data_IF_604760737013
#
_entry.id   IF_604760737013
#
_cell.length_a   1.000
_cell.length_b   1.000
_cell.length_c   1.000
_cell.angle_alpha   90.00
_cell.angle_beta   90.00
_cell.angle_gamma   90.00
#
_symmetry.space_group_name_H-M   'P 1'
#
loop_
_entity.id
_entity.type
_entity.pdbx_description
1 polymer ?
#
# COMPACT_ATOMS: atom_id res chain seq x y z
N UNK A 1 6.17 17.10 34.66
CA UNK A 1 5.09 17.34 33.68
C UNK A 1 5.58 17.36 32.45
N UNK A 2 6.63 16.99 32.02
CA UNK A 2 7.46 16.73 30.42
C UNK A 2 7.18 14.89 30.08
N UNK A 3 6.90 14.42 31.18
CA UNK A 3 7.21 12.63 30.95
C UNK A 3 5.89 12.39 30.00
N UNK A 4 5.17 12.82 29.97
CA UNK A 4 3.67 12.53 29.54
C UNK A 4 3.85 13.14 27.66
N UNK A 5 4.43 13.87 27.55
CA UNK A 5 4.57 14.55 26.11
C UNK A 5 4.70 13.15 24.89
N UNK A 6 6.47 12.76 24.84
CA UNK A 6 6.37 11.95 24.34
C UNK A 6 5.76 10.29 23.51
N UNK A 7 4.85 10.10 24.38
CA UNK A 7 3.77 8.78 23.83
C UNK A 7 2.84 9.80 23.14
N UNK A 8 2.44 10.79 23.32
CA UNK A 8 1.20 11.38 22.53
C UNK A 8 2.26 11.81 21.36
N UNK A 9 3.08 12.81 21.27
CA UNK A 9 4.26 12.57 20.01
C UNK A 9 3.48 11.36 18.89
N UNK A 10 4.19 10.23 19.66
CA UNK A 10 4.74 8.97 18.85
C UNK A 10 3.23 8.37 17.76
N UNK A 11 1.78 8.81 18.63
CA UNK A 11 1.09 8.99 17.77
C UNK A 11 0.13 9.78 16.92
N UNK A 12 0.53 11.04 17.01
CA UNK A 12 0.69 12.17 16.19
C UNK A 12 1.69 11.72 14.87
N UNK A 13 2.81 11.61 15.48
CA UNK A 13 3.71 10.84 13.83
C UNK A 13 3.11 9.66 13.13
N UNK A 14 2.69 8.85 13.87
CA UNK A 14 1.95 7.45 13.44
C UNK A 14 0.58 7.97 12.40
N UNK A 15 -0.37 8.93 12.24
CA UNK A 15 -1.08 9.55 12.26
C UNK A 15 -0.58 10.71 11.07
N UNK A 16 0.71 11.18 10.68
CA UNK A 16 1.05 11.60 9.57
C UNK A 16 1.44 10.82 8.45
N UNK A 17 2.04 9.69 8.90
CA UNK A 17 2.32 8.83 7.88
C UNK A 17 1.58 7.71 7.82
N UNK A 18 0.11 7.53 8.26
CA UNK A 18 -1.37 7.26 7.28
C UNK A 18 -1.59 8.31 7.04
N UNK A 19 -1.74 9.00 6.73
CA UNK A 19 -1.94 10.23 6.08
C UNK A 19 -1.66 10.15 4.76
N UNK A 20 -0.38 10.15 5.00
CA UNK A 20 0.61 10.24 3.96
C UNK A 20 0.70 9.12 3.14
N UNK A 21 0.44 7.60 3.80
CA UNK A 21 0.03 6.70 3.26
C UNK A 21 -1.35 6.56 1.90
N UNK A 22 -2.35 7.73 2.89
CA UNK A 22 -3.83 7.54 1.78
C UNK A 22 -3.55 8.50 0.91
N UNK A 23 -2.65 9.51 1.10
CA UNK A 23 -2.35 10.18 -0.21
C UNK A 23 -1.35 9.85 -1.31
N UNK A 24 -0.67 9.30 -1.03
CA UNK A 24 0.40 8.70 -1.55
C UNK A 24 -0.16 7.44 -2.50
N UNK A 25 -0.85 6.87 -2.28
CA UNK A 25 -1.70 5.31 -2.38
C UNK A 25 -2.23 5.54 -4.69
N UNK A 26 -2.27 6.55 -5.25
CA UNK A 26 -2.63 6.78 -6.58
C UNK A 26 -1.55 6.12 -7.58
N UNK A 27 -0.57 5.90 -7.30
CA UNK A 27 0.61 6.01 -8.55
C UNK A 27 1.35 4.45 -8.07
N UNK A 28 0.90 3.60 -8.94
CA UNK A 28 1.23 2.31 -9.12
C UNK A 28 2.61 1.69 -10.07
N UNK A 29 2.97 2.89 -11.35
CA UNK A 29 4.08 2.56 -11.93
C UNK A 29 3.60 2.64 -13.68
N UNK A 30 4.12 3.41 -13.83
CA UNK A 30 3.82 2.91 -15.93
C UNK A 30 4.61 1.70 -16.14
N UNK A 31 5.68 0.87 -15.78
CA UNK A 31 6.31 -0.07 -16.15
C UNK A 31 6.89 -1.12 -15.13
N UNK A 32 7.69 -2.20 -15.08
CA UNK A 32 8.04 -3.01 -13.88
C UNK A 32 9.17 -2.26 -13.32
N UNK A 33 10.11 -1.62 -14.05
CA UNK A 33 11.25 -0.97 -13.27
C UNK A 33 10.56 0.35 -12.24
N UNK A 34 9.82 1.11 -12.56
CA UNK A 34 9.03 2.00 -11.77
C UNK A 34 8.27 1.57 -10.91
N UNK A 35 7.59 0.66 -10.79
CA UNK A 35 6.37 -0.11 -10.43
C UNK A 35 7.97 -0.82 -9.09
N UNK A 36 8.44 -1.42 -8.87
CA UNK A 36 9.34 -2.01 -8.61
C UNK A 36 10.28 -1.00 -7.53
N UNK A 37 10.43 0.34 -8.00
CA UNK A 37 11.21 1.42 -7.64
C UNK A 37 10.44 1.80 -6.72
N UNK A 38 8.81 2.00 -6.64
CA UNK A 38 7.59 2.20 -5.82
C UNK A 38 7.55 1.18 -5.03
N UNK A 39 7.46 0.27 -5.15
CA UNK A 39 7.73 -1.08 -4.32
C UNK A 39 8.23 -1.02 -3.06
N UNK A 40 9.82 -0.64 -3.62
CA UNK A 40 10.82 -0.95 -2.65
C UNK A 40 11.08 0.39 -1.64
N UNK A 41 10.62 1.48 -2.51
CA UNK A 41 10.41 2.87 -1.37
C UNK A 41 8.85 2.32 -0.61
N UNK A 42 8.15 1.98 -0.90
CA UNK A 42 6.96 1.54 -0.13
C UNK A 42 7.25 0.62 1.16
N UNK A 43 7.89 -0.59 0.92
CA UNK A 43 8.72 -1.20 2.24
C UNK A 43 9.43 -0.46 3.01
N UNK A 44 10.29 -0.04 2.39
CA UNK A 44 11.22 1.48 3.31
C UNK A 44 10.33 2.19 4.12
N UNK A 45 9.02 2.38 3.95
CA UNK A 45 8.20 3.54 4.38
C UNK A 45 7.32 3.03 5.69
N UNK A 46 7.07 1.83 5.71
CA UNK A 46 6.24 0.61 6.78
C UNK A 46 7.32 0.60 7.19
N UNK A 47 8.51 0.33 7.16
CA UNK A 47 9.46 -0.09 8.20
C UNK A 47 10.36 1.52 9.15
N UNK A 48 9.86 2.26 8.44
CA UNK A 48 10.12 3.76 9.34
C UNK A 48 8.67 3.90 10.21
N UNK A 49 7.75 3.51 10.04
CA UNK A 49 6.44 3.64 10.45
C UNK A 49 6.27 2.45 11.29
N UNK A 50 6.87 1.33 11.53
CA UNK A 50 6.68 0.61 12.11
C UNK A 50 7.83 0.49 13.55
N UNK A 51 8.85 0.86 13.21
CA UNK A 51 10.16 1.42 14.00
C UNK A 51 9.63 2.47 15.08
N UNK A 52 8.61 3.47 14.27
CA UNK A 52 7.67 4.82 14.90
C UNK A 52 6.64 3.97 15.94
N UNK A 53 5.92 3.21 15.87
CA UNK A 53 5.16 2.67 16.53
C UNK A 53 5.33 1.91 17.89
N UNK A 54 6.59 1.28 17.59
CA UNK A 54 7.20 0.47 18.59
C UNK A 54 8.23 1.30 19.27
N UNK A 55 8.67 2.73 19.29
CA UNK A 55 9.28 3.66 19.42
C UNK A 55 8.10 4.17 20.83
N UNK A 56 7.04 4.49 20.30
CA UNK A 56 5.89 4.74 21.12
C UNK A 56 5.50 3.42 22.06
N UNK A 57 5.53 2.40 21.48
CA UNK A 57 5.12 1.67 22.59
C UNK A 57 5.88 2.00 23.64
N UNK A 58 7.90 1.28 23.89
CA UNK A 58 8.32 1.60 24.17
C UNK A 58 8.36 2.88 25.70
N UNK A 59 8.20 3.74 25.05
CA UNK A 59 7.72 5.51 25.61
C UNK A 59 6.58 4.91 26.50
N UNK A 60 5.80 4.63 26.29
CA UNK A 60 4.14 4.00 26.81
C UNK A 60 4.70 3.14 27.99
N UNK A 61 5.87 2.09 27.78
CA UNK A 61 5.91 0.39 28.76
C UNK A 61 6.74 1.58 30.16
N UNK A 62 7.78 2.40 29.48
CA UNK A 62 8.68 3.21 30.60
C UNK A 62 7.87 3.85 31.10
N UNK A 63 7.10 4.42 31.00
CA UNK A 63 5.99 5.40 31.65
C UNK A 63 5.62 4.74 33.04
N UNK A 64 4.98 3.56 32.21
CA UNK A 64 4.23 2.77 33.32
C UNK A 64 5.22 2.46 34.35
N UNK A 65 6.30 1.88 34.21
CA UNK A 65 7.47 1.48 34.90
C UNK A 65 7.99 2.77 36.35
N UNK A 66 8.18 3.76 35.66
CA UNK A 66 7.91 4.88 36.22
C UNK A 66 7.30 5.59 37.10
N UNK A 67 6.22 5.86 36.60
CA UNK A 67 4.79 5.87 37.53
C UNK A 67 4.36 5.11 38.76
N UNK A 68 4.87 3.71 38.70
CA UNK A 68 5.00 2.57 39.47
C UNK A 68 6.13 3.22 40.78
N UNK A 69 7.15 3.51 40.28
CA UNK A 69 8.56 3.70 41.18
C UNK A 69 7.99 4.81 41.76
N UNK A 70 7.69 5.97 41.27
CA UNK A 70 7.16 7.28 41.97
C UNK A 70 5.87 7.17 42.71
N UNK A 71 4.83 5.85 42.94
CA UNK A 71 3.72 6.20 43.28
C UNK A 71 3.01 7.05 42.79
N UNK A 72 3.00 7.73 41.30
CA UNK A 72 2.49 8.53 40.74
C UNK A 72 0.92 7.71 40.51
N UNK A 73 -0.32 8.80 41.14
CA UNK A 73 -1.87 8.34 40.51
C UNK A 73 -1.65 8.78 39.55
N UNK A 74 -0.99 8.81 37.97
CA UNK A 74 -1.12 9.15 36.88
C UNK A 74 -1.93 8.97 36.31
N UNK A 75 -3.17 9.29 36.13
CA UNK A 75 -4.61 8.45 34.88
C UNK A 75 -4.58 8.83 33.95
N UNK A 76 -3.31 9.81 32.91
CA UNK A 76 -3.97 10.40 31.81
C UNK A 76 -3.06 9.03 30.90
N UNK A 77 -2.33 8.42 30.81
CA UNK A 77 -1.61 7.02 29.65
C UNK A 77 -2.52 6.22 29.54
N UNK A 78 -3.94 5.94 29.39
CA UNK A 78 -4.53 4.74 29.78
C UNK A 78 -5.56 4.42 28.16
N UNK A 79 -5.25 6.09 27.89
CA UNK A 79 -5.99 6.35 26.58
C UNK A 79 -5.07 5.89 25.16
N UNK A 80 -3.97 6.65 25.52
CA UNK A 80 -2.84 6.78 24.62
C UNK A 80 -2.60 5.31 23.67
N UNK A 81 -2.32 4.00 24.48
CA UNK A 81 -1.84 2.79 24.06
C UNK A 81 -3.23 2.36 23.24
N UNK A 82 -4.29 2.71 23.45
CA UNK A 82 -5.81 2.35 22.82
C UNK A 82 -5.30 2.98 21.53
N UNK A 83 -5.08 4.17 21.23
CA UNK A 83 -5.12 5.06 20.44
C UNK A 83 -3.70 5.07 19.60
N UNK A 84 -2.86 4.22 20.05
CA UNK A 84 -1.24 4.07 19.20
C UNK A 84 -1.78 2.85 18.38
N UNK A 85 -2.22 1.83 18.85
CA UNK A 85 -2.88 0.61 18.59
C UNK A 85 -3.38 0.91 17.56
N UNK A 86 -4.83 1.62 17.72
CA UNK A 86 -5.66 1.94 16.57
C UNK A 86 -4.92 2.58 15.19
N UNK A 87 -4.49 3.62 15.61
CA UNK A 87 -3.78 4.25 14.22
C UNK A 87 -2.70 3.03 13.72
N UNK A 88 -2.03 2.26 14.40
CA UNK A 88 -0.98 1.60 14.26
C UNK A 88 -1.65 0.28 13.12
N UNK A 89 -3.11 0.03 13.31
CA UNK A 89 -3.97 -0.95 12.95
C UNK A 89 -4.77 -0.64 11.56
N UNK A 90 -4.71 0.78 11.45
CA UNK A 90 -5.12 1.20 10.01
C UNK A 90 -4.06 1.53 9.15
N UNK A 91 -2.72 2.07 9.64
CA UNK A 91 -1.68 1.74 8.68
C UNK A 91 -1.15 0.65 8.50
N UNK A 92 -1.45 -0.60 8.95
CA UNK A 92 -1.10 -1.86 8.44
C UNK A 92 -1.95 -2.72 7.61
N UNK A 93 -3.06 -2.35 7.72
CA UNK A 93 -4.15 -2.74 6.55
C UNK A 93 -4.42 -2.18 5.65
N UNK A 94 -3.91 -0.46 5.56
CA UNK A 94 -3.75 -0.06 4.27
C UNK A 94 -2.49 0.07 3.11
N UNK A 95 -0.84 -0.42 4.23
CA UNK A 95 -0.07 -0.31 4.13
C UNK A 95 -0.02 -1.86 3.00
N UNK A 96 -0.36 -3.14 4.21
CA UNK A 96 -0.33 -4.41 3.29
C UNK A 96 -1.70 -4.38 1.62
N UNK A 97 -2.78 -3.71 1.63
CA UNK A 97 -3.24 -3.85 0.60
C UNK A 97 -2.91 -2.81 -0.21
N UNK A 98 -1.80 -1.56 0.07
CA UNK A 98 -1.07 -1.07 -1.42
C UNK A 98 0.01 -2.07 -1.41
N UNK A 99 0.94 -2.71 -0.64
CA UNK A 99 1.47 -3.51 -1.23
C UNK A 99 1.19 -4.58 -1.98
N UNK A 100 0.28 -5.29 -1.81
CA UNK A 100 -0.63 -6.40 -2.94
C UNK A 100 -1.25 -5.72 -4.71
N UNK A 101 -1.16 -4.56 -4.19
CA UNK A 101 -1.99 -3.79 -5.43
C UNK A 101 -0.41 -3.55 -6.00
N UNK A 102 0.72 -3.13 -5.66
CA UNK A 102 1.81 -2.56 -6.37
C UNK A 102 2.50 -4.08 -6.73
N UNK A 103 2.19 -5.37 -5.88
CA UNK A 103 2.89 -6.80 -6.28
C UNK A 103 1.95 -6.99 -7.80
N UNK A 104 1.10 -6.98 -7.66
CA UNK A 104 -0.01 -7.44 -8.71
C UNK A 104 0.10 -6.96 -9.86
N UNK A 105 0.81 -5.43 -9.98
CA UNK A 105 1.10 -4.08 -10.85
C UNK A 105 2.14 -5.10 -11.43
N UNK A 106 3.47 -5.29 -10.89
CA UNK A 106 4.36 -5.58 -11.10
C UNK A 106 4.85 -6.72 -11.75
N UNK A 107 3.21 -8.18 -11.70
CA UNK A 107 3.40 -8.77 -11.70
C UNK A 107 2.66 -8.56 -13.17
N UNK A 108 1.48 -7.38 -13.53
CA UNK A 108 1.46 -7.77 -15.09
C UNK A 108 1.90 -7.37 -15.88
N UNK A 109 2.88 -6.18 -15.09
CA UNK A 109 4.11 -5.18 -16.23
C UNK A 109 5.19 -6.36 -16.56
N UNK A 110 5.68 -7.33 -15.50
CA UNK A 110 6.61 -8.20 -16.17
C UNK A 110 6.40 -9.38 -16.95
N UNK A 111 4.67 -9.72 -16.82
CA UNK A 111 4.47 -10.66 -17.74
C UNK A 111 3.77 -10.13 -19.43
N UNK A 112 3.40 -8.40 -19.55
CA UNK A 112 3.34 -7.72 -20.54
C UNK A 112 4.53 -7.60 -20.85
N UNK A 113 5.73 -7.22 -20.81
CA UNK A 113 7.01 -6.72 -21.21
C UNK A 113 7.76 -8.40 -21.92
N UNK A 114 7.34 -9.31 -20.64
CA UNK A 114 7.66 -10.77 -21.30
C UNK A 114 7.00 -10.82 -22.71
N UNK A 115 6.09 -10.73 -23.34
CA UNK A 115 5.24 -11.12 -23.79
C UNK A 115 5.44 -10.15 -25.64
N UNK A 116 6.12 -8.67 -25.22
CA UNK A 116 6.53 -7.50 -26.31
C UNK A 116 7.84 -8.18 -26.44
N UNK A 117 8.44 -9.03 -25.81
CA UNK A 117 9.98 -9.15 -26.18
C UNK A 117 9.87 -10.45 -27.39
N UNK A 118 8.79 -11.10 -27.54
CA UNK A 118 8.65 -12.44 -28.10
C UNK A 118 8.76 -12.33 -29.70
N UNK A 119 9.39 -12.83 -30.67
CA UNK A 119 8.99 -12.40 -32.23
C UNK A 119 7.59 -13.10 -32.67
N UNK A 120 7.28 -14.14 -31.92
CA UNK A 120 6.23 -14.66 -32.29
C UNK A 120 5.39 -14.71 -30.89
N UNK A 121 4.27 -14.01 -30.77
CA UNK A 121 3.16 -14.06 -29.36
C UNK A 121 2.40 -15.25 -29.90
N UNK A 122 2.46 -16.22 -28.70
CA UNK A 122 1.29 -17.43 -28.74
C UNK A 122 0.12 -17.19 -28.06
N UNK A 123 -0.59 -17.67 -28.61
CA UNK A 123 -2.62 -17.12 -28.10
C UNK A 123 -2.39 -17.55 -26.21
N UNK A 124 -1.45 -18.11 -25.59
CA UNK A 124 -1.55 -18.73 -24.60
C UNK A 124 -0.66 -17.54 -23.96
N UNK A 125 0.15 -17.10 -24.29
CA UNK A 125 0.67 -15.86 -23.62
C UNK A 125 -0.04 -14.28 -23.17
N UNK A 126 -0.78 -14.18 -24.50
CA UNK A 126 -1.90 -13.35 -24.48
C UNK A 126 -3.13 -14.04 -23.19
N UNK A 127 -3.19 -14.86 -22.68
CA UNK A 127 -4.42 -15.32 -21.90
C UNK A 127 -3.87 -15.28 -20.47
N UNK A 128 -2.24 -15.05 -20.00
CA UNK A 128 -1.58 -14.96 -19.17
C UNK A 128 -1.75 -13.74 -18.89
N UNK A 129 -0.93 -12.71 -19.66
CA UNK A 129 -1.63 -10.65 -19.54
C UNK A 129 -3.15 -10.65 -19.56
N UNK A 130 -3.99 -11.15 -20.05
CA UNK A 130 -5.44 -11.13 -19.73
C UNK A 130 -5.54 -11.26 -18.61
N UNK A 131 -5.59 -12.39 -17.90
CA UNK A 131 -5.55 -13.08 -16.32
C UNK A 131 -4.89 -12.21 -15.90
N UNK A 132 -3.92 -11.49 -15.89
CA UNK A 132 -3.29 -10.90 -14.99
C UNK A 132 -3.61 -9.89 -14.76
N UNK A 133 -3.93 -9.13 -15.87
CA UNK A 133 -4.46 -7.55 -15.85
C UNK A 133 -6.00 -7.68 -14.98
N UNK A 134 -7.04 -8.75 -15.53
CA UNK A 134 -8.39 -8.88 -14.67
C UNK A 134 -7.71 -9.28 -13.03
N UNK A 135 -6.97 -9.53 -12.67
CA UNK A 135 -6.63 -9.95 -11.12
C UNK A 135 -6.14 -8.77 -10.57
N UNK A 136 -5.72 -7.73 -11.50
CA UNK A 136 -5.21 -6.47 -11.11
C UNK A 136 -6.61 -5.48 -10.59
N UNK A 137 -7.07 -5.55 -11.84
CA UNK A 137 -8.38 -4.54 -12.21
C UNK A 137 -8.95 -4.77 -10.91
N UNK A 138 -9.53 -6.20 -10.04
CA UNK A 138 -10.40 -6.25 -9.56
C UNK A 138 -10.16 -6.13 -8.32
N UNK A 139 -8.58 -5.98 -7.95
CA UNK A 139 -8.43 -5.59 -6.74
C UNK A 139 -8.06 -4.21 -6.09
N UNK A 140 -7.81 -3.32 -7.73
CA UNK A 140 -7.58 -2.21 -7.39
C UNK A 140 -8.99 -1.70 -7.49
N UNK A 141 -10.14 -2.10 -7.43
CA UNK A 141 -11.41 -1.31 -7.62
C UNK A 141 -12.06 -1.93 -5.98
N UNK A 142 -11.39 -2.50 -5.40
CA UNK A 142 -11.85 -2.82 -3.63
C UNK A 142 -11.72 -2.07 -3.13
N UNK A 143 -12.83 -1.48 -2.26
CA UNK A 143 -12.07 -0.80 -1.11
C UNK A 143 -11.06 -1.13 0.19
N UNK A 144 -10.56 -0.26 0.66
CA UNK A 144 -10.20 -0.78 1.90
C UNK A 144 -11.30 -0.34 3.10
N UNK A 145 -11.19 -1.57 3.90
CA UNK A 145 -12.09 -1.49 5.13
C UNK A 145 -11.44 -1.37 6.42
N UNK A 146 -11.61 -0.53 6.84
CA UNK A 146 -11.10 -0.22 8.38
C UNK A 146 -11.51 -1.30 9.25
N UNK A 147 -11.25 -1.49 10.47
CA UNK A 147 -11.95 -2.15 11.53
C UNK A 147 -13.06 -1.62 12.65
N UNK A 148 -12.81 -0.33 12.17
CA UNK A 148 -13.33 0.87 13.09
C UNK A 148 -14.93 0.95 12.13
N UNK A 149 -14.92 0.13 10.53
CA UNK A 149 -16.23 0.36 9.72
C UNK A 149 -16.00 1.82 8.81
N UNK A 150 -14.61 2.41 8.78
CA UNK A 150 -14.53 3.31 7.85
C UNK A 150 -13.98 2.93 6.23
N UNK A 151 -14.92 2.70 4.88
CA UNK A 151 -14.32 2.29 3.98
C UNK A 151 -13.73 4.07 3.46
N UNK A 152 -12.24 3.59 3.11
CA UNK A 152 -11.19 4.42 2.28
C UNK A 152 -11.72 3.64 0.73
N UNK A 153 -12.87 4.62 -0.02
CA UNK A 153 -12.47 4.75 -1.39
C UNK A 153 -11.42 5.77 -1.93
N UNK A 154 -10.70 4.98 -2.33
CA UNK A 154 -9.69 5.71 -3.32
C UNK A 154 -10.76 6.49 -4.61
N UNK A 155 -10.29 7.65 -4.97
CA UNK A 155 -10.64 8.66 -5.96
C UNK A 155 -10.03 7.75 -7.15
N UNK A 156 -10.96 7.42 -8.61
CA UNK A 156 -10.95 6.31 -9.17
C UNK A 156 -9.55 6.36 -10.17
N UNK A 157 -9.10 5.03 -9.82
CA UNK A 157 -7.66 4.51 -10.47
C UNK A 157 -7.57 4.39 -11.37
N UNK A 158 -8.87 4.80 -12.31
CA UNK A 158 -9.18 5.33 -13.65
C UNK A 158 -8.49 5.95 -14.35
N UNK A 159 -7.51 6.88 -13.77
CA UNK A 159 -6.46 7.50 -14.85
C UNK A 159 -5.30 6.70 -15.45
N UNK A 160 -5.04 5.63 -14.60
CA UNK A 160 -3.95 4.64 -15.04
C UNK A 160 -4.16 3.51 -15.87
N UNK A 161 -5.92 3.37 -15.94
CA UNK A 161 -6.25 2.17 -16.41
C UNK A 161 -6.05 2.45 -17.89
N UNK A 162 -6.06 3.74 -18.58
CA UNK A 162 -6.06 4.06 -19.77
C UNK A 162 -4.90 3.21 -20.61
N UNK A 163 -3.85 2.91 -20.27
CA UNK A 163 -2.80 2.74 -20.74
C UNK A 163 -2.80 1.31 -20.84
N UNK A 164 -2.96 0.21 -19.84
CA UNK A 164 -3.39 -1.22 -19.90
C UNK A 164 -4.21 -1.50 -20.99
N UNK A 165 -5.64 -0.97 -20.72
CA UNK A 165 -6.80 -1.18 -21.83
C UNK A 165 -6.58 -0.81 -23.14
N UNK A 166 -5.79 0.05 -23.62
CA UNK A 166 -5.09 1.02 -24.92
C UNK A 166 -3.93 -0.93 -25.55
N UNK A 167 -3.18 -0.86 -24.53
CA UNK A 167 -2.02 -1.99 -25.06
C UNK A 167 -2.45 -3.07 -24.96
N UNK A 168 -3.77 -3.93 -24.08
CA UNK A 168 -4.32 -4.81 -25.28
C UNK A 168 -5.12 -4.83 -25.81
N UNK A 169 -6.04 -3.85 -26.17
CA UNK A 169 -6.50 -3.26 -27.52
C UNK A 169 -5.53 -3.26 -28.52
N UNK A 170 -4.25 -2.60 -28.50
CA UNK A 170 -3.07 -2.42 -29.79
C UNK A 170 -2.46 -3.86 -29.59
N UNK A 171 -2.00 -4.61 -28.97
CA UNK A 171 -1.84 -6.41 -29.32
C UNK A 171 -3.32 -7.32 -29.68
N UNK A 172 -4.75 -6.51 -29.66
CA UNK A 172 -5.29 -7.45 -30.32
C UNK A 172 -5.43 -6.84 -31.84
N UNK A 173 -5.36 -5.35 -32.33
CA UNK A 173 -5.24 -4.95 -33.34
C UNK A 173 -4.13 -5.78 -34.08
N UNK A 174 -3.21 -5.41 -33.36
CA UNK A 174 -1.60 -6.03 -34.62
C UNK A 174 -1.87 -7.38 -34.45
N UNK A 175 -2.27 -8.16 -34.44
CA UNK A 175 -2.27 -9.65 -34.48
C UNK A 175 -3.67 -9.51 -36.01
N UNK A 176 -4.85 -8.78 -35.86
CA UNK A 176 -5.27 -8.82 -37.17
C UNK A 176 -4.72 -8.01 -38.25
N UNK A 177 -4.12 -7.55 -38.27
CA UNK A 177 -2.88 -7.27 -39.94
C UNK A 177 -1.95 -8.44 -40.05
N UNK A 178 -1.50 -9.70 -39.47
CA UNK A 178 -0.87 -10.38 -39.97
C UNK A 178 -1.23 -11.72 -40.30
N UNK A 179 -2.73 -12.16 -39.90
CA UNK A 179 -3.24 -12.97 -40.71
C UNK A 179 -4.14 -13.22 -41.75
N UNK A 180 -4.00 -12.38 -42.76
CA UNK A 180 -3.73 -12.17 -44.32
C UNK A 180 -2.60 -12.19 -45.83
N UNK A 181 -2.37 -13.49 -46.24
CA UNK A 181 -1.66 -12.77 -47.71
C UNK A 181 -2.94 -12.15 -48.49
#
# INVERSE_FOLDING_TARGET
>A
MSSVCGCVQAVEWLGELLDALLKTHIRQGDDSQETRTILDKHRKFVDVAQSTYDYGRQLLQATVVLCQSLRCTTRSSGDTLPRLNRVWKQFSVSAEERQQRLELALNFHTVAERVLQQECVEVESLDEVDSSGKTLLDRLTMPVIFPDGYTYMHTPVFCQFIGIHYFLRHLSSSNYNQSYP
#
